data_IF_099529941293
#
_entry.id   IF_099529941293
#
_cell.length_a   1.000
_cell.length_b   1.000
_cell.length_c   1.000
_cell.angle_alpha   90.00
_cell.angle_beta   90.00
_cell.angle_gamma   90.00
#
_symmetry.space_group_name_H-M   'P 1'
#
loop_
_entity.id
_entity.type
_entity.pdbx_description
1 polymer ?
#
# COMPACT_ATOMS: atom_id res chain seq x y z
N UNK A 1 -41.00 -35.43 13.09
CA UNK A 1 -40.37 -34.10 12.73
C UNK A 1 -38.80 -33.69 13.66
N UNK A 2 -38.99 -34.31 14.73
CA UNK A 2 -38.01 -33.45 15.39
C UNK A 2 -36.57 -34.59 15.14
N UNK A 3 -36.50 -35.83 14.67
CA UNK A 3 -35.59 -36.56 14.35
C UNK A 3 -35.03 -36.04 13.15
N UNK A 4 -35.69 -35.72 11.91
CA UNK A 4 -35.60 -35.59 10.90
C UNK A 4 -34.32 -33.88 10.74
N UNK A 5 -35.09 -32.81 12.39
CA UNK A 5 -34.28 -31.56 12.54
C UNK A 5 -32.64 -31.73 13.15
N UNK A 6 -32.76 -33.27 13.98
CA UNK A 6 -30.99 -33.11 14.47
C UNK A 6 -30.24 -33.81 13.29
N UNK A 7 -30.80 -34.60 12.52
CA UNK A 7 -29.88 -35.16 11.63
C UNK A 7 -29.41 -33.94 10.71
N UNK A 8 -30.24 -33.20 10.32
CA UNK A 8 -30.20 -31.71 9.20
C UNK A 8 -28.90 -30.75 10.54
N UNK A 9 -29.15 -30.50 11.60
CA UNK A 9 -28.08 -30.02 11.96
C UNK A 9 -26.48 -31.10 12.30
N UNK A 10 -26.97 -32.05 12.82
CA UNK A 10 -25.43 -33.16 12.61
C UNK A 10 -24.59 -32.88 11.24
N UNK A 11 -25.66 -32.70 10.26
CA UNK A 11 -25.13 -33.18 8.47
C UNK A 11 -24.33 -31.43 8.72
N UNK A 12 -25.26 -30.57 9.07
CA UNK A 12 -25.04 -28.76 9.04
C UNK A 12 -23.42 -28.98 10.01
N UNK A 13 -23.30 -29.45 11.13
CA UNK A 13 -22.09 -29.53 11.77
C UNK A 13 -20.93 -30.14 11.39
N UNK A 14 -21.33 -31.12 10.59
CA UNK A 14 -20.15 -31.81 9.59
C UNK A 14 -19.62 -31.34 8.76
N UNK A 15 -20.40 -30.57 7.77
CA UNK A 15 -20.12 -29.79 6.53
C UNK A 15 -19.13 -28.47 7.13
N UNK A 16 -19.87 -27.66 8.05
CA UNK A 16 -18.79 -26.83 8.97
C UNK A 16 -17.55 -27.23 9.50
N UNK A 17 -17.39 -28.76 10.03
CA UNK A 17 -16.26 -29.06 10.54
C UNK A 17 -15.28 -29.49 9.15
N UNK A 18 -15.55 -29.83 8.30
CA UNK A 18 -15.13 -30.38 7.28
C UNK A 18 -14.52 -29.15 6.26
N UNK A 19 -15.36 -28.04 6.35
CA UNK A 19 -15.26 -26.72 5.82
C UNK A 19 -13.99 -26.31 6.64
N UNK A 20 -14.17 -25.89 7.61
CA UNK A 20 -12.91 -25.17 8.64
C UNK A 20 -11.36 -25.91 8.43
N UNK A 21 -11.91 -27.53 8.44
CA UNK A 21 -10.51 -28.27 8.24
C UNK A 21 -9.95 -28.08 6.68
N UNK A 22 -10.54 -27.82 5.83
CA UNK A 22 -9.91 -27.45 4.65
C UNK A 22 -9.54 -26.26 4.72
N UNK A 23 -10.20 -25.22 4.95
CA UNK A 23 -9.36 -24.23 4.88
C UNK A 23 -8.24 -23.80 6.27
N UNK A 24 -7.88 -24.88 7.00
CA UNK A 24 -6.86 -24.80 7.99
C UNK A 24 -5.77 -25.30 6.90
N UNK A 25 -6.12 -26.68 6.20
CA UNK A 25 -5.13 -27.57 5.77
C UNK A 25 -4.63 -26.50 4.35
N UNK A 26 -5.49 -25.65 3.36
CA UNK A 26 -5.10 -24.63 2.58
C UNK A 26 -4.17 -23.46 3.13
N UNK A 27 -4.50 -23.15 4.57
CA UNK A 27 -3.68 -21.91 5.16
C UNK A 27 -2.11 -22.51 4.89
N UNK A 28 -2.45 -24.01 5.89
CA UNK A 28 -0.87 -24.61 6.59
C UNK A 28 -0.09 -24.80 5.09
N UNK A 29 -0.61 -25.30 3.74
CA UNK A 29 0.11 -25.67 2.44
C UNK A 29 0.40 -24.45 1.87
N UNK A 30 -0.16 -23.29 1.83
CA UNK A 30 0.30 -21.70 1.29
C UNK A 30 1.52 -21.24 2.38
N UNK A 31 1.23 -21.21 3.66
CA UNK A 31 2.27 -20.91 4.51
C UNK A 31 3.73 -21.32 4.32
N UNK A 32 3.32 -23.00 4.14
CA UNK A 32 4.55 -23.74 3.90
C UNK A 32 5.61 -23.70 2.95
N UNK A 33 4.63 -23.38 1.95
CA UNK A 33 5.78 -22.95 0.66
C UNK A 33 6.29 -21.62 0.57
N UNK A 34 5.85 -20.32 1.19
CA UNK A 34 6.46 -18.86 1.71
C UNK A 34 7.83 -19.18 2.03
N UNK A 35 8.37 -17.89 1.43
CA UNK A 35 9.73 -17.46 2.25
C UNK A 35 9.29 -16.35 3.14
N UNK A 36 9.85 -16.93 4.44
CA UNK A 36 9.59 -15.94 5.71
C UNK A 36 10.64 -15.50 5.71
N UNK A 37 11.31 -14.94 5.23
CA UNK A 37 12.47 -14.34 5.48
C UNK A 37 12.30 -12.71 5.47
N UNK A 38 11.26 -12.09 4.93
CA UNK A 38 10.84 -11.19 4.68
C UNK A 38 9.18 -10.92 5.55
N UNK A 39 9.16 -10.17 6.86
CA UNK A 39 8.15 -10.01 7.32
C UNK A 39 7.14 -8.76 6.47
N UNK A 40 6.49 -8.81 6.75
CA UNK A 40 5.10 -7.96 6.69
C UNK A 40 5.35 -6.59 7.90
N UNK A 41 5.89 -5.16 7.25
CA UNK A 41 5.81 -4.36 8.11
C UNK A 41 4.58 -3.42 7.75
N UNK A 42 4.39 -3.28 9.24
CA UNK A 42 3.53 -2.23 9.00
C UNK A 42 2.88 -1.34 10.65
N UNK A 43 2.61 -0.15 10.36
CA UNK A 43 2.95 1.20 11.22
C UNK A 43 1.02 0.94 11.80
N UNK A 44 1.19 1.81 13.22
CA UNK A 44 -0.48 1.04 13.84
C UNK A 44 -0.08 1.79 15.12
N UNK A 45 -1.48 2.37 15.58
CA UNK A 45 -1.96 2.69 16.82
C UNK A 45 -2.49 1.40 17.39
N UNK A 46 -2.52 0.68 18.21
CA UNK A 46 -3.11 -0.47 19.00
C UNK A 46 -3.94 -0.11 20.11
N UNK A 47 -5.25 -0.87 20.46
CA UNK A 47 -6.11 -0.36 21.39
C UNK A 47 -5.66 -0.85 22.79
N UNK A 48 -4.12 -1.34 22.61
CA UNK A 48 -3.85 -1.76 24.66
C UNK A 48 -2.91 -0.83 24.95
N UNK A 49 -2.73 0.73 23.78
CA UNK A 49 -1.77 1.58 24.16
C UNK A 49 -0.25 1.28 23.41
N UNK A 50 0.02 0.20 22.26
CA UNK A 50 1.10 0.40 21.84
C UNK A 50 1.16 0.53 20.46
N UNK A 51 1.56 2.10 20.30
CA UNK A 51 1.89 2.83 19.32
C UNK A 51 3.27 2.34 18.58
N UNK A 52 3.25 2.55 17.26
CA UNK A 52 4.85 2.87 16.47
C UNK A 52 4.43 1.45 15.46
N UNK A 53 5.51 1.28 14.56
CA UNK A 53 5.91 0.38 13.53
C UNK A 53 6.51 -1.19 13.89
N UNK A 54 5.62 -2.45 13.01
CA UNK A 54 5.86 -3.09 13.57
C UNK A 54 6.20 -4.30 12.52
N UNK A 55 6.80 -5.12 12.82
CA UNK A 55 6.83 -6.52 12.09
C UNK A 55 6.21 -7.71 12.10
N UNK A 56 5.35 -8.21 11.41
CA UNK A 56 4.55 -9.33 11.56
C UNK A 56 4.98 -10.93 10.72
N UNK A 57 4.70 -11.80 11.52
CA UNK A 57 5.31 -13.04 10.55
C UNK A 57 4.24 -13.67 10.09
N UNK A 58 4.42 -14.12 8.96
CA UNK A 58 3.56 -14.78 8.61
C UNK A 58 3.10 -16.34 9.29
N UNK A 59 4.27 -17.00 9.15
CA UNK A 59 3.98 -18.38 9.85
C UNK A 59 3.35 -18.49 11.03
N UNK A 60 4.26 -17.37 11.69
CA UNK A 60 3.67 -17.55 13.23
C UNK A 60 2.06 -16.91 13.69
N UNK A 61 2.03 -15.98 13.03
CA UNK A 61 1.29 -15.06 13.28
C UNK A 61 1.76 -14.07 14.59
N UNK A 62 3.02 -13.80 14.69
CA UNK A 62 3.35 -13.15 15.97
C UNK A 62 3.15 -11.87 15.36
N UNK A 63 3.45 -10.60 15.86
CA UNK A 63 3.98 -9.38 15.64
C UNK A 63 4.70 -8.66 16.88
N UNK A 64 5.86 -7.82 16.60
CA UNK A 64 7.06 -7.65 17.15
C UNK A 64 6.72 -5.51 16.70
N UNK A 65 7.41 -4.94 18.09
CA UNK A 65 7.47 -3.67 18.12
C UNK A 65 8.69 -3.36 17.71
N UNK A 66 9.24 -2.88 16.41
CA UNK A 66 10.49 -2.55 15.51
C UNK A 66 10.69 -0.93 16.34
N UNK A 67 9.51 -0.21 15.95
CA UNK A 67 10.20 1.40 16.42
C UNK A 67 9.03 2.13 17.15
N UNK A 68 9.04 2.87 17.58
CA UNK A 68 8.35 3.86 18.86
C UNK A 68 8.09 4.59 17.78
N UNK A 69 8.58 5.05 16.68
CA UNK A 69 7.67 5.83 15.20
C UNK A 69 6.77 4.73 14.67
N UNK A 70 5.80 6.26 14.31
CA UNK A 70 4.80 5.40 13.76
C UNK A 70 4.74 5.88 11.64
N UNK A 71 5.41 5.05 11.18
CA UNK A 71 6.19 5.19 9.93
C UNK A 71 4.58 5.43 8.52
N UNK A 72 4.23 6.47 8.47
CA UNK A 72 3.13 6.69 7.51
C UNK A 72 3.27 6.13 5.76
N UNK A 73 2.92 5.73 5.32
CA UNK A 73 2.68 5.62 4.23
C UNK A 73 4.34 4.95 4.00
N UNK A 74 4.46 3.66 4.64
CA UNK A 74 6.03 3.30 4.61
C UNK A 74 6.09 2.52 3.23
N UNK A 75 7.27 2.05 2.60
CA UNK A 75 7.73 1.74 2.03
C UNK A 75 9.07 0.30 2.47
N UNK A 76 9.50 -0.79 1.78
CA UNK A 76 10.75 -1.09 1.90
C UNK A 76 11.69 -0.47 0.85
N UNK A 77 12.95 -0.86 0.80
CA UNK A 77 14.27 -0.84 -0.04
C UNK A 77 14.38 -1.86 -0.83
N UNK A 78 14.05 -2.05 -2.49
CA UNK A 78 14.60 -3.19 -3.17
C UNK A 78 15.35 -4.10 -2.72
N UNK A 79 16.38 -3.84 -1.38
CA UNK A 79 17.34 -5.06 -0.74
C UNK A 79 16.10 -5.58 0.10
N UNK A 80 14.89 -5.01 0.76
CA UNK A 80 14.57 -5.21 1.76
C UNK A 80 15.18 -4.96 3.49
N UNK A 81 16.38 -4.58 3.61
CA UNK A 81 17.19 -4.30 4.43
C UNK A 81 16.84 -3.17 5.16
N UNK A 82 15.91 -2.23 4.14
CA UNK A 82 15.63 -1.12 5.11
C UNK A 82 13.93 -1.02 4.91
N UNK A 83 13.41 0.31 5.64
CA UNK A 83 11.63 0.75 5.23
C UNK A 83 11.83 2.60 5.18
N UNK A 84 11.56 3.05 4.95
CA UNK A 84 11.70 4.45 4.46
C UNK A 84 9.70 4.99 4.90
N UNK A 85 9.48 5.95 5.33
CA UNK A 85 8.04 6.89 5.77
C UNK A 85 8.29 7.99 5.79
N UNK A 86 6.72 8.53 5.74
CA UNK A 86 6.75 9.49 6.70
C UNK A 86 6.21 9.74 7.81
N UNK A 87 6.84 10.29 9.01
CA UNK A 87 6.61 10.86 10.45
C UNK A 87 5.85 12.23 10.32
N UNK A 88 4.81 11.80 11.56
CA UNK A 88 4.11 13.08 11.65
C UNK A 88 3.55 13.03 13.00
N UNK A 89 5.20 13.22 14.21
CA UNK A 89 5.02 13.30 15.90
C UNK A 89 5.92 14.33 16.14
N UNK A 90 5.62 14.71 16.61
CA UNK A 90 6.03 16.09 18.26
C UNK A 90 7.49 15.73 17.99
N UNK A 91 8.09 14.66 18.12
CA UNK A 91 9.60 14.58 18.17
C UNK A 91 10.34 14.71 16.56
N UNK A 92 9.52 14.19 15.94
CA UNK A 92 10.19 13.77 14.32
C UNK A 92 8.99 14.52 13.55
N UNK A 93 9.27 15.23 12.27
CA UNK A 93 7.94 15.62 11.38
C UNK A 93 8.89 15.70 10.22
N UNK A 94 9.23 14.17 9.27
CA UNK A 94 9.30 14.08 7.64
C UNK A 94 9.61 12.96 7.23
N UNK A 95 10.67 12.70 6.45
CA UNK A 95 11.35 11.52 5.91
C UNK A 95 12.22 10.78 6.86
N UNK A 96 11.85 9.59 7.56
CA UNK A 96 12.62 8.84 7.70
C UNK A 96 12.99 7.38 7.23
N UNK A 97 13.90 6.95 7.82
CA UNK A 97 14.90 5.22 7.82
C UNK A 97 14.30 4.42 8.47
N UNK A 98 14.16 3.46 8.16
CA UNK A 98 14.43 2.63 9.42
C UNK A 98 15.06 1.05 9.00
N UNK A 99 16.24 1.02 9.86
CA UNK A 99 17.29 0.09 9.07
C UNK A 99 16.71 -1.52 9.89
N UNK A 100 15.91 -2.25 9.13
CA UNK A 100 15.23 -3.80 9.74
C UNK A 100 16.35 -4.64 10.18
N UNK A 101 18.25 -4.63 10.26
CA UNK A 101 18.71 -5.77 10.74
C UNK A 101 19.01 -5.24 12.38
N UNK A 102 18.98 -4.19 12.21
CA UNK A 102 19.11 -3.44 13.72
C UNK A 102 18.26 -2.71 14.39
N UNK A 103 17.16 -2.24 13.88
CA UNK A 103 16.15 -1.02 14.01
C UNK A 103 16.64 0.03 14.32
N UNK A 104 17.69 0.38 13.68
CA UNK A 104 18.13 1.49 13.99
C UNK A 104 17.61 2.91 13.27
N UNK A 105 17.09 4.00 13.86
CA UNK A 105 16.11 5.30 13.23
C UNK A 105 17.09 6.14 12.64
N UNK A 106 17.07 6.32 11.46
CA UNK A 106 17.45 7.58 10.98
C UNK A 106 16.59 8.68 9.99
N UNK A 107 16.43 9.84 10.58
CA UNK A 107 16.13 10.85 10.12
C UNK A 107 16.58 11.44 8.70
N UNK A 108 16.14 11.63 7.69
CA UNK A 108 15.97 11.66 6.42
C UNK A 108 16.22 13.32 6.15
N UNK A 109 15.29 13.57 6.34
CA UNK A 109 15.01 15.16 5.98
C UNK A 109 13.50 15.56 7.23
N UNK A 110 14.00 16.62 7.97
CA UNK A 110 12.69 17.30 8.19
C UNK A 110 11.86 17.99 7.12
N UNK A 111 10.65 18.46 7.69
CA UNK A 111 9.95 19.36 7.29
C UNK A 111 10.19 20.55 6.71
N UNK A 112 10.51 21.57 7.74
CA UNK A 112 11.27 22.45 7.66
C UNK A 112 12.56 23.06 7.15
N UNK A 113 13.21 22.13 6.76
CA UNK A 113 14.43 21.97 5.38
C UNK A 113 13.91 21.26 3.97
N UNK A 114 12.99 20.71 4.02
CA UNK A 114 12.17 20.22 3.18
C UNK A 114 11.65 21.64 2.36
N UNK A 115 10.61 22.27 2.96
CA UNK A 115 9.84 23.61 2.76
C UNK A 115 10.86 24.53 1.78
N UNK A 116 12.03 24.26 2.45
CA UNK A 116 12.91 25.74 1.92
C UNK A 116 13.61 25.16 0.29
N UNK A 117 13.78 23.45 0.21
CA UNK A 117 13.85 23.06 -1.33
C UNK A 117 12.70 23.70 -2.11
N UNK A 118 11.74 22.83 -1.67
CA UNK A 118 10.71 23.02 -2.12
C UNK A 118 9.95 24.25 -3.35
N UNK A 119 10.44 25.31 -1.80
CA UNK A 119 9.83 26.42 -2.31
C UNK A 119 10.94 26.99 -3.47
N UNK A 120 12.20 26.36 -3.53
CA UNK A 120 12.85 26.95 -4.77
C UNK A 120 12.89 26.51 -6.20
N UNK A 121 12.05 25.48 -5.93
CA UNK A 121 11.11 24.83 -7.33
C UNK A 121 9.58 25.53 -7.68
N UNK A 122 9.29 26.61 -6.57
CA UNK A 122 7.80 27.24 -6.79
C UNK A 122 6.91 26.64 -6.58
N UNK A 123 7.37 25.75 -5.47
CA UNK A 123 5.89 24.71 -4.96
C UNK A 123 5.65 25.11 -3.63
N UNK A 124 4.09 25.11 -3.24
CA UNK A 124 3.71 25.59 -2.32
C UNK A 124 4.50 24.92 -0.75
N UNK A 125 4.49 25.31 0.49
CA UNK A 125 5.20 24.93 1.62
C UNK A 125 4.08 24.39 2.30
N UNK A 126 4.79 23.00 3.06
CA UNK A 126 3.42 22.23 4.23
C UNK A 126 3.26 23.05 5.07
N UNK A 127 1.94 23.69 5.55
CA UNK A 127 1.77 24.41 6.86
C UNK A 127 1.07 23.27 7.75
N UNK A 128 1.63 23.07 8.63
CA UNK A 128 1.08 22.51 9.70
C UNK A 128 0.03 22.51 10.54
N UNK A 129 -0.46 23.84 10.22
CA UNK A 129 -1.76 24.20 11.16
C UNK A 129 -2.93 24.02 9.70
N UNK A 130 -3.03 23.30 9.11
CA UNK A 130 -4.13 23.36 7.99
C UNK A 130 -4.38 21.45 7.15
N UNK A 131 -4.45 20.65 7.76
CA UNK A 131 -5.05 19.75 7.08
C UNK A 131 -5.99 19.50 5.92
N UNK A 132 -5.17 18.96 4.96
CA UNK A 132 -5.79 18.81 3.61
C UNK A 132 -4.90 19.61 2.27
N UNK A 133 -4.37 21.16 3.10
CA UNK A 133 -3.29 21.87 2.14
C UNK A 133 -2.16 21.02 1.31
N UNK A 134 -1.12 20.87 1.55
CA UNK A 134 -0.44 20.10 0.92
C UNK A 134 0.59 18.70 1.52
N UNK A 135 0.29 18.04 1.34
CA UNK A 135 1.04 16.63 1.83
C UNK A 135 2.30 16.39 1.42
N UNK A 136 2.51 15.38 2.32
CA UNK A 136 4.00 14.90 2.17
C UNK A 136 3.67 13.36 2.10
N UNK A 137 3.68 12.41 1.06
CA UNK A 137 3.23 11.42 0.98
C UNK A 137 4.27 10.18 0.17
N UNK A 138 4.10 9.05 0.05
CA UNK A 138 4.59 8.00 -0.13
C UNK A 138 6.38 7.82 -0.53
N UNK A 139 6.71 7.96 0.35
CA UNK A 139 8.49 8.08 0.07
C UNK A 139 8.79 6.60 0.06
N UNK A 140 9.47 7.20 -1.20
CA UNK A 140 10.60 5.35 -1.94
C UNK A 140 11.66 5.87 -2.43
N UNK A 141 12.59 4.55 -2.11
CA UNK A 141 13.92 4.94 -2.84
C UNK A 141 13.85 4.58 -4.27
N UNK A 142 14.79 5.63 -4.89
CA UNK A 142 15.17 5.58 -5.96
C UNK A 142 16.63 6.25 -6.50
N UNK A 143 17.49 5.00 -6.78
CA UNK A 143 19.23 5.79 -7.53
C UNK A 143 19.43 6.29 -5.85
N UNK A 144 19.97 7.07 -5.68
CA UNK A 144 20.81 7.22 -4.74
C UNK A 144 20.35 8.17 -4.11
N UNK A 145 18.75 8.30 -3.69
CA UNK A 145 18.20 9.18 -3.29
C UNK A 145 16.49 8.88 -2.97
N UNK A 146 15.60 9.66 -2.83
CA UNK A 146 14.46 9.29 -2.60
C UNK A 146 13.18 9.76 -3.15
N UNK A 147 11.92 9.59 -3.64
CA UNK A 147 11.29 10.15 -4.55
C UNK A 147 9.72 10.28 -3.29
N UNK A 148 9.13 11.39 -3.47
CA UNK A 148 8.09 11.61 -2.62
C UNK A 148 6.54 12.28 -3.45
N UNK A 149 5.71 12.13 -2.88
CA UNK A 149 4.70 13.52 -3.58
C UNK A 149 4.88 14.62 -2.56
N UNK A 150 4.63 15.21 -3.44
CA UNK A 150 4.32 16.54 -2.62
C UNK A 150 3.44 17.56 -3.13
N UNK A 151 2.18 17.77 -2.55
CA UNK A 151 1.19 19.27 -2.71
C UNK A 151 -0.06 18.54 -2.14
N UNK A 152 -0.93 19.45 -2.70
CA UNK A 152 -2.20 19.35 -2.38
C UNK A 152 -3.20 18.11 -3.48
N UNK A 153 -3.60 16.66 -3.12
CA UNK A 153 -4.06 15.58 -3.96
C UNK A 153 -2.54 15.18 -4.88
N UNK A 154 -1.35 15.60 -4.28
CA UNK A 154 -0.38 14.54 -4.90
C UNK A 154 0.12 14.96 -6.56
N UNK A 155 0.31 16.38 -6.54
CA UNK A 155 0.85 16.97 -7.81
C UNK A 155 1.61 16.63 -8.11
N UNK A 156 3.08 16.43 -7.67
CA UNK A 156 3.87 16.25 -8.19
C UNK A 156 4.87 15.54 -7.38
N UNK A 157 5.33 14.67 -8.29
CA UNK A 157 6.69 13.77 -7.86
C UNK A 157 7.74 14.30 -7.62
N UNK A 158 8.15 14.34 -6.04
CA UNK A 158 9.64 15.24 -6.21
C UNK A 158 10.68 13.98 -6.01
N UNK A 159 12.14 14.33 -6.42
CA UNK A 159 13.25 13.13 -6.15
C UNK A 159 14.27 14.22 -5.16
N UNK A 160 14.73 13.61 -4.53
CA UNK A 160 15.32 14.41 -3.61
C UNK A 160 16.61 13.21 -3.34
N UNK A 161 18.29 13.91 -3.30
CA UNK A 161 19.43 13.34 -3.13
C UNK A 161 20.34 14.14 -2.27
N UNK A 162 21.01 13.40 -1.94
CA UNK A 162 22.49 14.06 -1.00
C UNK A 162 23.53 14.36 -1.18
N UNK A 163 23.69 15.73 -1.45
CA UNK A 163 24.94 16.16 -2.00
C UNK A 163 26.05 16.80 -1.05
N UNK A 164 27.03 16.28 -0.55
CA UNK A 164 27.74 16.59 0.31
C UNK A 164 26.92 16.96 1.73
N UNK A 165 26.93 18.07 2.17
CA UNK A 165 26.26 18.60 3.23
C UNK A 165 24.96 19.04 2.85
N UNK A 166 24.15 18.84 1.88
CA UNK A 166 22.90 19.67 1.44
C UNK A 166 22.68 18.23 0.91
N UNK A 167 21.17 18.81 0.38
CA UNK A 167 19.88 18.16 -0.72
C UNK A 167 19.70 18.86 -1.88
N UNK A 168 19.88 17.79 -3.23
CA UNK A 168 19.49 18.42 -4.38
C UNK A 168 17.95 17.78 -4.61
N UNK A 169 17.06 18.78 -5.02
CA UNK A 169 15.84 18.52 -5.10
C UNK A 169 15.26 18.63 -6.67
N UNK A 170 14.77 17.86 -7.26
CA UNK A 170 14.15 18.29 -8.59
C UNK A 170 12.69 17.19 -8.62
N UNK A 171 11.80 18.09 -9.63
CA UNK A 171 10.55 17.26 -10.03
C UNK A 171 10.75 16.05 -10.79
N UNK A 172 10.10 15.42 -10.58
CA UNK A 172 10.11 14.07 -11.89
C UNK A 172 9.33 14.22 -12.76
N UNK A 173 7.97 14.61 -12.18
CA UNK A 173 6.93 14.80 -13.02
C UNK A 173 6.41 15.42 -12.73
N UNK A 174 6.42 16.89 -13.56
CA UNK A 174 5.76 18.10 -13.65
C UNK A 174 4.47 17.81 -14.25
N UNK A 175 3.32 17.15 -13.16
CA UNK A 175 1.78 16.76 -13.44
C UNK A 175 1.23 18.03 -13.18
N UNK A 176 0.06 17.65 -14.26
CA UNK A 176 -1.41 18.50 -13.91
C UNK A 176 -2.43 17.51 -13.73
N UNK A 177 -1.90 16.42 -13.20
CA UNK A 177 -2.85 15.43 -12.69
C UNK A 177 -3.23 14.93 -11.56
N UNK A 178 -4.12 14.67 -10.93
CA UNK A 178 -4.22 14.33 -9.72
C UNK A 178 -3.94 12.62 -9.44
N UNK A 179 -2.66 12.59 -8.85
CA UNK A 179 -2.24 11.41 -9.19
C UNK A 179 -2.14 10.82 -6.94
N UNK A 180 -2.84 9.41 -7.35
CA UNK A 180 -2.97 8.79 -5.99
C UNK A 180 -1.98 7.88 -5.47
N UNK A 181 -1.17 7.23 -6.90
CA UNK A 181 -0.33 6.13 -6.28
C UNK A 181 0.77 6.54 -7.35
N UNK A 182 1.91 6.01 -6.90
CA UNK A 182 3.01 5.95 -8.52
C UNK A 182 3.71 4.56 -8.22
N UNK A 183 4.31 4.35 -9.23
CA UNK A 183 5.86 3.37 -8.95
C UNK A 183 6.93 3.61 -9.76
N UNK A 184 8.01 3.44 -9.16
CA UNK A 184 9.24 3.69 -9.51
C UNK A 184 10.43 2.47 -8.82
N UNK A 185 11.08 2.24 -9.58
CA UNK A 185 12.23 1.61 -8.83
C UNK A 185 13.76 1.75 -9.95
N UNK A 186 14.76 1.28 -9.57
CA UNK A 186 16.19 1.83 -10.28
C UNK A 186 16.59 0.72 -11.03
N UNK A 187 15.71 -0.59 -11.15
CA UNK A 187 15.86 -1.79 -12.43
C UNK A 187 15.14 -1.09 -13.86
N UNK A 188 13.80 -0.20 -13.84
CA UNK A 188 12.96 0.05 -14.41
C UNK A 188 13.61 2.02 -14.82
N UNK A 189 15.00 1.83 -15.49
CA UNK A 189 15.34 3.19 -16.06
C UNK A 189 14.91 3.93 -16.36
N UNK A 190 14.38 5.62 -15.80
CA UNK A 190 13.71 6.09 -16.47
C UNK A 190 11.99 6.06 -16.74
N UNK A 191 11.54 4.90 -16.26
CA UNK A 191 9.87 4.58 -16.12
C UNK A 191 9.31 4.92 -14.47
N UNK A 192 8.18 5.90 -15.38
CA UNK A 192 7.19 5.72 -13.65
C UNK A 192 6.32 5.36 -14.18
N UNK A 193 5.46 4.53 -13.49
CA UNK A 193 3.67 4.37 -13.44
C UNK A 193 2.77 4.96 -12.32
N UNK A 194 1.92 5.72 -12.59
CA UNK A 194 1.15 6.62 -12.18
C UNK A 194 -0.38 6.17 -11.93
N UNK A 195 -0.87 5.88 -11.05
CA UNK A 195 -2.45 6.14 -10.90
C UNK A 195 -2.79 7.39 -11.03
N UNK A 196 -3.98 7.77 -12.16
CA UNK A 196 -4.29 8.93 -12.45
C UNK A 196 -5.59 9.49 -12.25
N UNK A 197 -6.40 10.06 -11.86
CA UNK A 197 -7.69 10.71 -12.20
C UNK A 197 -7.71 11.61 -13.51
N UNK A 198 -8.24 11.34 -14.31
CA UNK A 198 -8.24 12.38 -15.35
C UNK A 198 -9.34 12.96 -15.63
N UNK A 199 -10.45 12.78 -14.79
CA UNK A 199 -11.75 13.40 -14.76
C UNK A 199 -11.56 15.03 -14.24
N UNK A 200 -11.04 15.85 -14.38
CA UNK A 200 -9.93 17.03 -13.98
C UNK A 200 -10.13 17.66 -15.56
N UNK A 201 -10.08 16.89 -16.28
CA UNK A 201 -9.42 17.07 -17.79
C UNK A 201 -10.35 16.48 -18.64
N UNK A 202 -10.77 16.03 -18.72
CA UNK A 202 -11.60 15.82 -19.81
C UNK A 202 -13.15 15.84 -18.92
N UNK A 203 -14.32 16.60 -19.48
CA UNK A 203 -15.11 17.11 -18.74
C UNK A 203 -16.48 16.06 -19.05
N UNK A 204 -16.35 14.48 -19.10
CA UNK A 204 -17.34 13.58 -19.31
C UNK A 204 -17.14 12.49 -18.44
N UNK A 205 -16.18 11.89 -18.39
CA UNK A 205 -15.91 10.73 -17.38
C UNK A 205 -15.40 10.57 -16.02
N UNK A 206 -15.67 9.92 -15.06
CA UNK A 206 -15.51 9.78 -13.40
C UNK A 206 -14.32 8.22 -14.07
N UNK A 207 -12.98 8.30 -14.68
CA UNK A 207 -12.54 7.71 -14.62
C UNK A 207 -11.11 7.61 -14.04
N UNK A 208 -10.42 6.73 -13.47
CA UNK A 208 -8.79 6.59 -13.34
C UNK A 208 -7.95 5.61 -13.99
N UNK A 209 -7.08 6.25 -14.94
CA UNK A 209 -6.49 5.93 -15.31
C UNK A 209 -4.56 5.27 -14.81
N UNK A 210 -4.16 3.98 -15.35
CA UNK A 210 -2.72 3.96 -15.16
C UNK A 210 -1.87 4.60 -16.24
N UNK A 211 -0.84 5.45 -16.31
CA UNK A 211 0.10 5.83 -17.38
C UNK A 211 1.29 5.67 -17.00
N UNK A 212 1.70 4.83 -18.32
CA UNK A 212 3.36 4.92 -18.14
C UNK A 212 3.65 6.04 -18.11
N UNK A 213 5.00 6.32 -17.83
CA UNK A 213 5.73 8.07 -18.32
C UNK A 213 7.41 8.01 -18.13
N UNK A 214 7.84 8.22 -18.78
CA UNK A 214 9.72 8.69 -18.64
C UNK A 214 10.00 9.49 -18.10
N UNK A 215 10.31 9.73 -17.06
CA UNK A 215 11.01 10.16 -15.84
C UNK A 215 11.58 11.80 -16.75
N UNK A 216 11.28 12.83 -16.48
CA UNK A 216 11.81 13.84 -17.14
C UNK A 216 10.63 14.69 -18.30
N UNK A 217 9.86 13.88 -18.69
CA UNK A 217 9.25 14.26 -19.96
C UNK A 217 7.82 14.35 -19.45
N UNK A 218 7.07 15.59 -20.20
CA UNK A 218 5.84 15.84 -19.77
C UNK A 218 4.90 15.27 -20.83
N UNK A 219 5.46 14.26 -22.02
CA UNK A 219 4.32 13.74 -22.96
C UNK A 219 3.37 12.70 -22.36
N UNK A 220 2.32 12.26 -22.56
CA UNK A 220 2.08 10.96 -22.17
C UNK A 220 2.60 9.62 -23.19
N UNK A 221 3.35 9.12 -22.57
CA UNK A 221 3.75 7.78 -23.61
C UNK A 221 3.21 6.62 -22.72
N UNK A 222 2.27 5.56 -23.50
CA UNK A 222 1.23 4.73 -23.41
C UNK A 222 0.36 4.99 -22.42
N UNK A 223 -0.54 5.31 -22.49
CA UNK A 223 -2.05 4.79 -21.72
C UNK A 223 -1.88 3.25 -21.41
N UNK A 224 -1.45 2.61 -20.71
CA UNK A 224 -1.75 1.16 -20.30
C UNK A 224 -3.90 1.11 -20.21
N UNK A 225 -3.76 0.45 -21.19
CA UNK A 225 -5.42 0.59 -21.59
C UNK A 225 -5.99 -0.45 -19.87
N UNK A 226 -5.63 0.13 -18.97
CA UNK A 226 -6.66 0.16 -17.82
C UNK A 226 -7.49 0.76 -17.57
N UNK A 227 -8.53 0.85 -17.73
CA UNK A 227 -9.50 2.30 -17.25
C UNK A 227 -10.18 1.33 -15.76
N UNK A 228 -9.78 2.04 -14.79
CA UNK A 228 -10.10 2.00 -13.44
C UNK A 228 -11.90 2.70 -13.09
N UNK A 229 -12.44 2.13 -12.93
CA UNK A 229 -14.42 2.47 -12.71
C UNK A 229 -14.08 2.99 -11.24
N UNK A 230 -14.28 4.33 -11.22
CA UNK A 230 -14.86 5.32 -10.10
C UNK A 230 -13.75 4.88 -8.84
N UNK A 231 -12.82 5.93 -9.27
CA UNK A 231 -11.40 6.27 -8.02
C UNK A 231 -12.00 7.10 -6.72
N UNK A 232 -12.93 7.48 -6.82
CA UNK A 232 -13.39 8.64 -5.69
C UNK A 232 -13.68 7.97 -4.52
N UNK A 233 -13.90 7.01 -4.70
CA UNK A 233 -13.91 6.01 -3.21
C UNK A 233 -12.83 5.21 -2.80
N UNK A 234 -11.62 4.96 -3.68
CA UNK A 234 -10.64 4.22 -3.38
C UNK A 234 -9.44 5.02 -3.57
N UNK A 235 -8.73 5.21 -2.07
CA UNK A 235 -7.55 5.88 -2.10
C UNK A 235 -6.81 5.34 -3.09
N UNK A 236 -6.53 5.34 -3.83
CA UNK A 236 -5.23 4.72 -4.80
C UNK A 236 -4.44 3.05 -4.83
N UNK A 237 -5.71 1.80 -4.59
CA UNK A 237 -5.33 0.65 -4.61
C UNK A 237 -4.97 0.17 -5.62
N UNK A 238 -3.48 0.52 -5.96
CA UNK A 238 -2.24 -0.67 -6.60
C UNK A 238 -1.16 -0.73 -5.74
N UNK A 239 -0.62 -1.74 -6.82
CA UNK A 239 0.52 -2.04 -6.34
C UNK A 239 1.16 -2.58 -7.29
N UNK A 240 2.71 -3.26 -7.32
CA UNK A 240 4.00 -3.50 -8.15
C UNK A 240 5.12 -4.13 -7.44
N UNK A 241 5.08 -5.71 -8.15
CA UNK A 241 6.49 -6.11 -7.63
C UNK A 241 7.62 -5.38 -7.94
N UNK A 242 8.63 -6.01 -7.06
CA UNK A 242 10.10 -5.61 -7.32
C UNK A 242 10.09 -5.19 -8.86
N UNK A 243 10.19 -6.51 -9.70
CA UNK A 243 10.45 -6.79 -11.12
C UNK A 243 9.76 -6.18 -12.22
N UNK A 244 8.93 -5.24 -11.39
CA UNK A 244 7.38 -4.01 -12.27
C UNK A 244 6.84 -5.12 -13.50
N UNK A 245 7.13 -6.78 -13.11
CA UNK A 245 6.02 -7.02 -14.57
C UNK A 245 4.58 -6.99 -14.79
N UNK A 246 3.94 -6.57 -13.51
CA UNK A 246 2.76 -6.37 -13.61
C UNK A 246 2.15 -5.66 -12.21
N UNK A 247 0.76 -5.18 -12.56
CA UNK A 247 0.40 -4.19 -11.91
C UNK A 247 -0.79 -5.33 -11.34
N UNK A 248 -1.00 -5.20 -9.57
CA UNK A 248 -2.40 -4.91 -8.67
C UNK A 248 -3.33 -4.04 -8.89
N UNK A 249 -4.48 -4.46 -9.42
CA UNK A 249 -5.42 -2.93 -8.61
C UNK A 249 -6.89 -3.18 -8.52
N UNK A 250 -7.75 -2.70 -7.60
CA UNK A 250 -8.45 -3.00 -6.81
C UNK A 250 -10.16 -2.44 -7.91
N UNK A 251 -10.92 -2.96 -8.17
CA UNK A 251 -11.74 -2.91 -9.15
C UNK A 251 -13.23 -3.18 -8.53
N UNK A 252 -13.57 -2.37 -7.52
CA UNK A 252 -14.82 -2.83 -6.58
C UNK A 252 -15.90 -4.08 -7.36
N UNK A 253 -15.83 -4.95 -6.94
CA UNK A 253 -15.33 -5.73 -5.38
C UNK A 253 -14.44 -6.34 -5.79
N UNK A 254 -13.63 -6.43 -6.69
CA UNK A 254 -12.40 -7.33 -7.48
C UNK A 254 -11.50 -6.87 -7.47
N UNK A 255 -10.44 -7.76 -7.38
CA UNK A 255 -9.09 -7.22 -7.47
C UNK A 255 -8.64 -8.08 -8.58
N UNK A 256 -7.69 -7.85 -9.70
CA UNK A 256 -7.36 -7.85 -10.86
C UNK A 256 -5.37 -7.62 -10.75
N UNK A 257 -4.81 -8.60 -11.57
CA UNK A 257 -3.63 -7.92 -11.83
C UNK A 257 -3.79 -8.14 -13.72
N UNK A 258 -2.95 -6.97 -13.89
CA UNK A 258 -2.59 -6.78 -14.63
C UNK A 258 -0.65 -7.22 -15.67
N UNK A 259 -1.03 -7.71 -16.43
CA UNK A 259 0.74 -8.33 -17.16
C UNK A 259 0.85 -7.35 -18.04
N UNK A 260 1.69 -6.68 -17.52
CA UNK A 260 2.99 -5.64 -18.55
C UNK A 260 3.41 -6.45 -19.77
N UNK A 261 3.87 -7.37 -20.07
CA UNK A 261 4.77 -7.90 -21.27
C UNK A 261 3.15 -9.09 -21.78
N UNK A 262 2.21 -9.45 -21.48
CA UNK A 262 1.37 -10.22 -22.15
C UNK A 262 -0.20 -9.45 -22.50
N UNK A 263 -0.30 -7.74 -21.46
CA UNK A 263 -1.19 -7.12 -21.89
C UNK A 263 -2.18 -7.57 -21.37
N UNK A 264 -2.35 -8.55 -20.65
CA UNK A 264 -3.76 -9.54 -19.87
C UNK A 264 -4.14 -9.25 -18.48
N UNK A 265 -5.33 -8.83 -18.57
CA UNK A 265 -5.90 -8.79 -17.38
C UNK A 265 -6.12 -10.60 -16.72
N UNK A 266 -5.73 -10.35 -15.59
CA UNK A 266 -6.32 -11.44 -14.74
C UNK A 266 -7.21 -11.12 -13.70
N UNK A 267 -8.31 -11.90 -13.17
CA UNK A 267 -9.16 -11.86 -11.82
C UNK A 267 -8.19 -12.59 -10.90
N UNK A 268 -7.63 -12.08 -9.78
CA UNK A 268 -7.55 -12.78 -8.69
C UNK A 268 -8.43 -13.30 -7.99
N UNK A 269 -8.99 -12.29 -7.06
CA UNK A 269 -10.59 -12.53 -6.17
C UNK A 269 -11.28 -11.38 -5.70
N UNK A 270 -12.34 -11.72 -5.27
CA UNK A 270 -12.99 -10.79 -5.25
C UNK A 270 -13.53 -10.85 -3.65
N UNK A 271 -14.11 -9.37 -3.41
CA UNK A 271 -14.95 -9.22 -2.19
C UNK A 271 -16.03 -9.33 -1.63
N UNK A 272 -17.39 -9.89 -1.22
CA UNK A 272 -18.52 -10.22 -1.44
C UNK A 272 -19.16 -9.51 -0.15
N UNK A 273 -18.14 -9.28 0.48
CA UNK A 273 -19.27 -8.89 2.01
C UNK A 273 -19.64 -7.20 1.69
N UNK A 274 -20.72 -7.14 1.75
CA UNK A 274 -21.40 -5.87 1.96
C UNK A 274 -20.70 -5.52 2.97
N UNK A 275 -20.36 -3.96 2.86
CA UNK A 275 -19.93 -3.01 3.91
C UNK A 275 -18.01 -3.08 4.20
N UNK A 276 -17.69 -3.93 3.79
CA UNK A 276 -15.80 -4.22 3.11
C UNK A 276 -15.21 -3.56 2.59
N UNK A 277 -14.42 -2.49 2.66
CA UNK A 277 -13.40 -1.78 1.78
C UNK A 277 -12.39 -2.58 1.67
N UNK A 278 -11.84 -2.68 0.69
CA UNK A 278 -9.96 -3.14 0.54
C UNK A 278 -9.64 -1.64 0.69
N UNK A 279 -8.22 -1.73 1.71
CA UNK A 279 -7.88 -0.19 2.38
C UNK A 279 -6.37 -0.55 1.84
N UNK A 280 -5.46 -1.92 1.60
CA UNK A 280 -3.95 -1.94 1.08
C UNK A 280 -4.28 -2.99 -0.05
N UNK A 281 -3.41 -2.94 -1.11
CA UNK A 281 -2.36 -4.35 -1.86
C UNK A 281 -1.08 -4.00 -1.69
N UNK A 282 -0.30 -5.48 -1.38
CA UNK A 282 1.06 -5.64 -1.70
C UNK A 282 1.02 -6.92 -2.35
N UNK A 283 2.27 -6.94 -3.19
CA UNK A 283 2.77 -7.93 -3.53
C UNK A 283 3.93 -8.51 -2.22
N UNK A 284 3.62 -9.61 -2.46
CA UNK A 284 4.99 -10.38 -1.60
C UNK A 284 6.50 -10.26 -2.70
N UNK A 285 7.05 -10.38 -1.71
CA UNK A 285 8.73 -9.97 -2.67
C UNK A 285 8.99 -11.15 -3.74
N UNK A 286 8.74 -12.52 -3.75
CA UNK A 286 8.47 -13.33 -5.25
C UNK A 286 7.58 -12.95 -5.94
N UNK A 287 6.66 -11.81 -5.40
CA UNK A 287 5.65 -11.91 -6.71
C UNK A 287 4.51 -12.56 -6.68
N UNK A 288 4.61 -14.22 -5.76
CA UNK A 288 3.58 -15.21 -6.25
C UNK A 288 2.66 -14.54 -5.30
N UNK A 289 2.59 -14.11 -4.45
CA UNK A 289 1.88 -13.92 -3.48
C UNK A 289 0.74 -12.41 -3.18
N UNK A 290 -0.28 -12.27 -2.97
CA UNK A 290 -0.62 -10.58 -2.47
C UNK A 290 -1.19 -10.27 -1.12
N UNK A 291 -0.94 -9.66 -0.02
CA UNK A 291 -1.42 -9.15 0.95
C UNK A 291 -2.53 -8.32 0.43
N UNK A 292 -3.62 -8.55 1.18
CA UNK A 292 -4.91 -7.45 1.17
C UNK A 292 -5.31 -6.65 2.17
N UNK A 293 -5.73 -5.44 2.64
CA UNK A 293 -6.36 -5.71 3.82
C UNK A 293 -7.84 -4.54 3.58
N UNK A 294 -8.50 -5.68 4.50
CA UNK A 294 -9.98 -5.31 4.29
C UNK A 294 -10.34 -4.66 5.70
N UNK A 295 -11.05 -3.59 5.48
CA UNK A 295 -11.85 -2.76 6.45
C UNK A 295 -12.74 -2.92 7.16
N UNK A 296 -13.68 -3.68 7.75
CA UNK A 296 -14.96 -3.65 8.45
C UNK A 296 -15.35 -2.33 8.61
N UNK A 297 -16.66 -1.82 7.70
CA UNK A 297 -17.04 -0.64 8.63
C UNK A 297 -18.38 -0.98 9.62
N UNK A 298 -18.37 -0.43 10.94
CA UNK A 298 -19.17 -0.93 11.25
C UNK A 298 -20.57 -0.23 11.40
N UNK A 299 -22.05 -0.75 10.50
CA UNK A 299 -23.27 -0.34 10.50
C UNK A 299 -23.71 0.98 11.05
N UNK A 300 -22.43 2.19 12.10
CA UNK A 300 -23.04 2.74 13.14
C UNK A 300 -21.86 3.89 12.41
N UNK A 301 -21.69 4.45 11.50
CA UNK A 301 -20.62 5.97 11.39
C UNK A 301 -19.63 6.26 11.96
N UNK A 302 -18.77 5.45 12.62
CA UNK A 302 -17.70 5.95 13.17
C UNK A 302 -16.85 5.22 12.95
N UNK A 303 -15.38 6.19 12.64
CA UNK A 303 -14.43 6.01 12.42
C UNK A 303 -13.07 4.96 12.31
N UNK A 304 -14.04 3.89 13.16
CA UNK A 304 -13.17 2.45 13.14
C UNK A 304 -13.52 1.41 12.84
N UNK A 305 -12.57 1.21 11.78
CA UNK A 305 -12.45 0.55 11.06
C UNK A 305 -12.20 -0.76 11.47
N UNK A 306 -12.35 -2.02 11.62
CA UNK A 306 -11.34 -3.53 11.96
C UNK A 306 -10.91 -3.77 10.72
N UNK A 307 -9.16 -3.60 10.73
CA UNK A 307 -8.24 -4.31 9.33
C UNK A 307 -8.63 -6.09 9.78
N UNK A 308 -8.54 -6.73 8.76
CA UNK A 308 -8.22 -8.15 8.64
C UNK A 308 -6.96 -8.15 7.13
N UNK A 309 -6.29 -8.62 7.70
CA UNK A 309 -5.24 -9.44 6.76
C UNK A 309 -5.37 -10.68 5.92
N UNK A 310 -5.66 -10.54 4.73
CA UNK A 310 -5.63 -11.62 3.65
C UNK A 310 -4.42 -11.73 2.93
N UNK A 311 -3.49 -13.47 2.55
CA UNK A 311 -3.26 -13.71 1.81
C UNK A 311 -4.09 -14.32 0.34
N UNK A 312 -3.91 -14.00 -0.45
CA UNK A 312 -3.85 -14.41 -1.90
C UNK A 312 -2.51 -14.98 -2.36
N UNK A 313 -3.15 -16.38 -2.85
CA UNK A 313 -2.12 -16.78 -4.27
C UNK A 313 -2.40 -16.82 -5.67
N UNK A 314 -1.59 -15.70 -6.10
CA UNK A 314 -1.70 -15.46 -7.09
C UNK A 314 -2.25 -16.04 -8.20
N UNK A 315 -1.76 -17.36 -8.60
CA UNK A 315 -1.65 -18.10 -9.48
C UNK A 315 -3.18 -18.98 -9.18
N UNK A 316 -3.17 -19.48 -8.16
CA UNK A 316 -4.33 -19.81 -8.07
C UNK A 316 -5.73 -19.48 -7.67
N UNK A 317 -4.96 -18.00 -7.11
CA UNK A 317 -6.77 -17.51 -6.21
C UNK A 317 -7.00 -17.83 -5.21
N UNK A 318 -6.39 -18.69 -4.72
CA UNK A 318 -6.63 -19.02 -3.02
C UNK A 318 -6.25 -17.97 -2.21
N UNK A 319 -7.65 -18.43 -1.24
CA UNK A 319 -7.34 -16.99 -0.32
C UNK A 319 -6.84 -17.57 0.89
N UNK A 320 -6.51 -16.63 2.06
CA UNK A 320 -6.56 -17.35 3.21
C UNK A 320 -6.41 -16.11 4.50
N UNK A 321 -6.90 -15.91 5.23
CA UNK A 321 -6.97 -14.99 6.27
C UNK A 321 -5.95 -15.06 7.18
N UNK A 322 -5.10 -13.72 7.63
CA UNK A 322 -3.91 -14.08 8.60
C UNK A 322 -4.08 -13.76 9.68
N UNK A 323 -4.65 -12.45 9.84
CA UNK A 323 -5.09 -11.95 11.20
C UNK A 323 -6.25 -10.90 10.98
N UNK A 324 -6.84 -10.75 12.17
CA UNK A 324 -7.82 -10.15 12.33
C UNK A 324 -7.70 -8.66 13.62
N UNK A 325 -7.28 -7.92 13.39
CA UNK A 325 -7.38 -7.14 14.31
C UNK A 325 -8.24 -6.39 14.72
N UNK A 326 -8.34 -5.94 16.07
CA UNK A 326 -9.58 -5.30 16.97
C UNK A 326 -10.01 -4.11 16.35
N UNK A 327 -11.34 -4.18 17.15
CA UNK A 327 -12.28 -2.88 16.54
C UNK A 327 -11.75 -1.30 17.34
N UNK A 328 -10.89 -1.04 17.25
CA UNK A 328 -10.08 0.38 17.55
C UNK A 328 -8.28 0.45 17.42
N UNK A 329 -7.51 -0.69 17.14
CA UNK A 329 -6.55 -0.60 15.91
C UNK A 329 -6.59 0.60 14.94
N UNK A 330 -5.95 1.32 14.97
CA UNK A 330 -5.55 2.30 13.74
C UNK A 330 -4.27 1.72 12.82
N UNK A 331 -4.67 2.00 11.88
CA UNK A 331 -3.33 1.47 10.46
C UNK A 331 -3.43 2.49 9.75
N UNK A 332 -1.53 3.33 9.81
CA UNK A 332 -1.22 3.89 8.92
C UNK A 332 -0.59 3.75 7.50
N UNK A 333 0.53 2.10 7.60
CA UNK A 333 0.84 2.06 6.63
C UNK A 333 0.92 0.59 6.87
N UNK A 334 1.29 -0.05 5.65
CA UNK A 334 1.68 -1.32 5.49
C UNK A 334 2.61 -1.87 4.10
N UNK A 335 3.85 -2.58 4.34
CA UNK A 335 4.03 -3.08 3.28
C UNK A 335 4.84 -4.63 3.65
N UNK A 336 5.41 -4.78 2.08
CA UNK A 336 5.69 -6.37 2.15
C UNK A 336 6.75 -6.56 1.27
#
# INVERSE_FOLDING_TARGET
MKKSIIKVFIFLIIIGSIYCLYTKYNKYQMLKEMDDSLPIVFAAELKDGNKGTFKYNIKTGEYEKISDYIFQELSYSDDYEKIIGVIWEDRFQGIAELDMRDNTFTAIINISDLNKYVKQLGLEEIKYDIPGETELRMPKYYKDGYTFFWGYYSTHICYIKPVKNNWDISIVNSGKFLCYSYFINEYMENKLFLETDETLMSKNEDRGTIIERNIGEDNKEGILDIELPDLLDSDGLMDMPVDMSKIAYYEEPEIYIYDLHTRKKKHVTNQYLFNQNIMELKFSPDGKYMLYTVGDNPFFGGSFYRRTFYLVDIESGNKTKLVKWRTGDMFYGIDW
#
